data_IF_108302598284
#
_entry.id   IF_108302598284
#
_cell.length_a   1.000
_cell.length_b   1.000
_cell.length_c   1.000
_cell.angle_alpha   90.00
_cell.angle_beta   90.00
_cell.angle_gamma   90.00
#
_symmetry.space_group_name_H-M   'P 1'
#
loop_
_entity.id
_entity.type
_entity.pdbx_description
1 polymer ?
#
# COMPACT_ATOMS: atom_id res chain seq x y z
N UNK A 1 6.86 7.40 -22.64
CA UNK A 1 5.69 6.97 -21.31
C UNK A 1 5.81 7.80 -20.75
N UNK A 2 5.04 8.88 -20.31
CA UNK A 2 4.85 10.09 -19.36
C UNK A 2 4.67 9.24 -17.95
N UNK A 3 5.04 9.56 -16.90
CA UNK A 3 5.03 9.24 -15.67
C UNK A 3 4.12 10.10 -15.09
N UNK A 4 2.80 9.55 -14.45
CA UNK A 4 1.81 10.14 -13.77
C UNK A 4 2.35 10.14 -12.28
N UNK A 5 2.73 11.95 -11.73
CA UNK A 5 3.31 11.66 -10.55
C UNK A 5 2.43 12.78 -9.61
N UNK A 6 2.01 11.77 -8.77
CA UNK A 6 1.29 12.39 -7.40
C UNK A 6 2.15 13.31 -6.51
N UNK A 7 1.73 14.36 -5.98
CA UNK A 7 2.82 15.44 -5.41
C UNK A 7 2.19 16.17 -4.20
N UNK A 8 1.86 15.84 -2.87
CA UNK A 8 1.15 16.74 -1.69
C UNK A 8 1.71 18.26 -1.92
N UNK A 9 2.90 18.54 -2.42
CA UNK A 9 3.27 19.38 -2.17
C UNK A 9 2.83 20.57 -3.31
N UNK A 10 2.32 19.81 -4.59
CA UNK A 10 1.97 20.67 -5.71
C UNK A 10 0.54 20.59 -5.40
N UNK A 11 -0.45 20.21 -4.35
CA UNK A 11 -1.94 19.89 -4.44
C UNK A 11 -1.96 21.63 -4.07
N UNK A 12 -3.40 21.96 -4.76
CA UNK A 12 -4.10 22.78 -4.33
C UNK A 12 -4.86 22.21 -2.92
N UNK A 13 -5.45 21.60 -2.48
CA UNK A 13 -6.77 22.06 -1.55
C UNK A 13 -5.36 21.52 -0.51
N UNK A 14 -4.01 21.31 -0.49
CA UNK A 14 -2.95 21.48 0.72
C UNK A 14 -3.46 22.52 1.76
N UNK A 15 -3.47 21.77 3.25
CA UNK A 15 -3.73 22.34 4.29
C UNK A 15 -4.89 22.89 4.83
N UNK A 16 -6.06 21.64 3.59
CA UNK A 16 -7.18 21.97 4.31
C UNK A 16 -7.85 20.98 4.89
N UNK A 17 -9.38 21.02 5.16
CA UNK A 17 -10.06 19.53 5.66
C UNK A 17 -10.42 18.68 4.73
N UNK A 18 -9.98 19.02 3.53
CA UNK A 18 -9.73 17.66 2.57
C UNK A 18 -8.50 16.60 2.78
N UNK A 19 -7.55 17.14 3.32
CA UNK A 19 -6.29 16.26 3.77
C UNK A 19 -6.79 15.33 4.97
N UNK A 20 -7.48 15.68 5.82
CA UNK A 20 -8.15 15.16 7.07
C UNK A 20 -8.68 13.50 6.83
N UNK A 21 -9.09 13.24 5.36
CA UNK A 21 -9.43 11.70 4.70
C UNK A 21 -8.59 11.50 3.32
N UNK A 22 -7.71 12.71 2.97
CA UNK A 22 -7.00 11.87 2.09
C UNK A 22 -5.92 10.96 2.05
N UNK A 23 -6.10 10.03 1.20
CA UNK A 23 -5.50 8.57 0.86
C UNK A 23 -4.32 8.84 0.50
N UNK A 24 -3.46 10.04 -0.10
CA UNK A 24 -2.10 10.44 -0.02
C UNK A 24 -1.72 10.70 1.12
N UNK A 25 -2.57 11.27 1.64
CA UNK A 25 -2.01 11.84 3.02
C UNK A 25 -1.43 10.73 3.95
N UNK A 26 -2.51 9.42 4.08
CA UNK A 26 -2.55 8.96 4.40
C UNK A 26 -0.98 7.54 4.20
N UNK A 27 -0.68 7.57 3.00
CA UNK A 27 0.03 6.42 1.93
C UNK A 27 1.39 7.54 2.53
N UNK A 28 1.94 8.65 2.67
CA UNK A 28 3.10 9.67 2.46
C UNK A 28 3.51 9.33 3.90
N UNK A 29 2.63 9.92 4.42
CA UNK A 29 2.75 9.85 6.33
C UNK A 29 3.05 8.76 7.13
N UNK A 30 3.25 7.79 6.42
CA UNK A 30 3.57 6.03 7.16
C UNK A 30 4.86 5.87 7.15
N UNK A 31 5.03 5.91 8.52
CA UNK A 31 7.04 5.50 8.64
C UNK A 31 7.15 4.15 7.88
N UNK A 32 8.71 3.74 7.41
CA UNK A 32 8.70 2.10 7.62
C UNK A 32 8.98 1.48 8.60
N UNK A 33 8.63 1.61 9.65
CA UNK A 33 8.25 1.39 11.00
C UNK A 33 6.64 0.51 11.11
N UNK A 34 6.08 1.63 10.42
CA UNK A 34 4.30 1.43 10.62
C UNK A 34 4.38 0.01 10.16
N UNK A 35 4.57 -0.77 9.38
CA UNK A 35 4.39 -1.77 9.50
C UNK A 35 3.90 -3.04 9.99
N UNK A 36 2.65 -3.43 9.20
CA UNK A 36 1.84 -4.39 9.93
C UNK A 36 2.40 -6.15 9.72
N UNK A 37 3.07 -6.34 11.35
CA UNK A 37 4.13 -7.99 11.26
C UNK A 37 2.90 -8.48 11.78
N UNK A 38 2.62 -9.86 10.78
CA UNK A 38 1.90 -11.26 11.00
C UNK A 38 2.56 -12.02 11.68
N UNK A 39 1.65 -12.65 12.60
CA UNK A 39 2.40 -13.97 12.78
C UNK A 39 2.34 -15.45 11.77
N UNK A 40 2.60 -16.33 12.19
CA UNK A 40 2.53 -17.19 11.49
C UNK A 40 1.47 -17.33 11.08
N UNK A 41 0.05 -17.80 11.87
CA UNK A 41 -1.24 -18.34 12.23
C UNK A 41 -1.81 -17.43 11.59
N UNK A 42 -1.81 -16.08 11.50
CA UNK A 42 -2.26 -14.69 11.24
C UNK A 42 -2.42 -14.73 9.70
N UNK A 43 -1.18 -15.00 9.18
CA UNK A 43 -0.38 -15.63 7.73
C UNK A 43 -1.08 -16.16 7.38
N UNK A 44 -1.68 -17.66 7.95
CA UNK A 44 -2.38 -18.77 7.25
C UNK A 44 -3.85 -18.61 7.12
N UNK A 45 -3.88 -17.68 8.33
CA UNK A 45 -5.81 -17.30 7.81
C UNK A 45 -5.40 -16.57 6.82
N UNK A 46 -5.06 -15.12 6.95
CA UNK A 46 -4.97 -14.45 5.33
C UNK A 46 -5.24 -15.00 3.95
N UNK A 47 -4.22 -16.25 4.18
CA UNK A 47 -4.06 -17.19 2.67
C UNK A 47 -5.02 -17.79 2.40
N UNK A 48 -5.68 -18.44 3.75
CA UNK A 48 -7.31 -19.13 3.55
C UNK A 48 -8.36 -18.27 2.80
N UNK A 49 -8.08 -17.12 3.67
CA UNK A 49 -9.18 -16.31 3.50
C UNK A 49 -9.28 -15.65 1.54
N UNK A 50 -7.85 -15.39 1.46
CA UNK A 50 -7.31 -15.01 -0.29
C UNK A 50 -7.56 -15.67 -1.08
N UNK A 51 -7.69 -17.31 -0.97
CA UNK A 51 -7.80 -18.64 -1.24
C UNK A 51 -9.07 -18.52 -1.47
N UNK A 52 -10.08 -18.12 -0.72
CA UNK A 52 -11.77 -18.05 -0.93
C UNK A 52 -12.09 -16.99 -1.58
N UNK A 53 -11.81 -16.05 -1.67
CA UNK A 53 -11.95 -14.91 -2.35
C UNK A 53 -12.54 -14.03 -1.39
N UNK A 54 -12.21 -14.09 -0.03
CA UNK A 54 -12.91 -12.98 1.20
C UNK A 54 -12.07 -11.96 1.66
N UNK A 55 -10.84 -12.09 0.86
CA UNK A 55 -9.96 -10.89 1.10
C UNK A 55 -8.81 -10.55 -0.33
N UNK A 56 -8.59 -9.17 -0.43
CA UNK A 56 -8.14 -9.00 -1.89
C UNK A 56 -6.47 -9.36 -1.37
N UNK A 57 -5.31 -10.25 -2.58
CA UNK A 57 -4.27 -10.16 -2.56
C UNK A 57 -3.44 -9.03 -3.04
N UNK A 58 -2.13 -9.23 -2.32
CA UNK A 58 -1.19 -8.53 -3.16
C UNK A 58 -1.33 -8.06 -4.73
N UNK A 59 -1.85 -6.77 -5.34
CA UNK A 59 -1.72 -6.66 -6.81
C UNK A 59 -0.42 -5.80 -7.02
N UNK A 60 0.20 -5.49 -5.73
CA UNK A 60 1.74 -4.28 -6.16
C UNK A 60 2.84 -5.42 -6.90
N UNK A 61 2.90 -5.34 -7.58
CA UNK A 61 4.44 -6.51 -8.49
C UNK A 61 5.18 -5.08 -8.65
N UNK A 62 6.17 -5.00 -7.80
CA UNK A 62 7.41 -3.81 -8.25
C UNK A 62 8.05 -4.69 -9.38
N UNK A 63 8.21 -3.53 -10.43
CA UNK A 63 9.09 -3.88 -11.23
C UNK A 63 9.91 -4.53 -11.23
N UNK A 64 11.15 -4.83 -10.27
CA UNK A 64 12.18 -5.52 -10.06
C UNK A 64 12.03 -6.72 -9.38
N UNK A 65 10.71 -7.55 -9.04
CA UNK A 65 10.82 -8.58 -8.55
C UNK A 65 10.58 -9.59 -9.37
N UNK A 66 11.27 -9.80 -10.29
CA UNK A 66 11.65 -10.62 -11.20
C UNK A 66 12.86 -11.59 -11.32
N UNK A 67 13.51 -10.95 -10.08
CA UNK A 67 14.94 -11.62 -10.12
C UNK A 67 15.55 -11.92 -8.91
N UNK A 68 14.33 -12.80 -7.87
CA UNK A 68 14.89 -14.02 -7.07
C UNK A 68 13.95 -14.78 -7.02
N UNK A 69 14.02 -15.98 -7.78
CA UNK A 69 13.93 -16.78 -7.63
C UNK A 69 15.24 -17.79 -7.66
N UNK A 70 15.61 -18.68 -7.21
CA UNK A 70 16.82 -20.37 -7.94
C UNK A 70 16.60 -21.00 -8.75
#
# INVERSE_FOLDING_TARGET
METLRISCDDCSSRHTTACDDCVVTFICSRDADDAVVLDLDEERALRRLAASGLVPVVQYRSAGAEQSGP
#
